data_IF_034543955054
#
_entry.id   IF_034543955054
#
_cell.length_a   1.000
_cell.length_b   1.000
_cell.length_c   1.000
_cell.angle_alpha   90.00
_cell.angle_beta   90.00
_cell.angle_gamma   90.00
#
_symmetry.space_group_name_H-M   'P 1'
#
loop_
_entity.id
_entity.type
_entity.pdbx_description
1 polymer ?
#
# COMPACT_ATOMS: atom_id res chain seq x y z
N UNK A 1 7.61 -24.30 11.39
CA UNK A 1 7.48 -22.82 11.88
C UNK A 1 8.84 -22.63 12.44
N UNK A 2 9.60 -21.20 11.53
CA UNK A 2 10.65 -20.35 12.86
C UNK A 2 11.15 -19.69 13.70
N UNK A 3 9.57 -18.59 13.35
CA UNK A 3 9.05 -17.92 14.47
C UNK A 3 8.61 -18.03 15.72
N UNK A 4 8.74 -19.51 16.22
CA UNK A 4 8.15 -20.23 17.44
C UNK A 4 6.44 -19.77 17.66
N UNK A 5 6.09 -19.90 16.71
CA UNK A 5 4.19 -19.27 16.57
C UNK A 5 3.66 -20.86 16.96
N UNK A 6 2.20 -20.56 17.34
CA UNK A 6 1.78 -21.97 17.63
C UNK A 6 0.64 -21.45 16.40
N UNK A 7 0.49 -22.54 15.83
CA UNK A 7 -1.11 -22.68 14.74
C UNK A 7 -2.34 -23.57 15.21
N UNK A 8 -3.29 -22.77 15.50
CA UNK A 8 -4.63 -22.53 15.78
C UNK A 8 -5.46 -22.32 15.30
N UNK A 9 -6.31 -22.76 15.17
CA UNK A 9 -7.94 -22.37 14.46
C UNK A 9 -8.65 -21.35 15.84
N UNK A 10 -8.85 -22.18 16.55
CA UNK A 10 -8.97 -21.08 17.98
C UNK A 10 -8.81 -20.03 18.61
N UNK A 11 -9.10 -18.80 18.73
CA UNK A 11 -8.25 -17.27 19.17
C UNK A 11 -8.99 -17.49 20.66
N UNK A 12 -9.63 -18.20 21.33
CA UNK A 12 -10.28 -17.98 22.46
C UNK A 12 -8.89 -18.04 23.56
N UNK A 13 -7.98 -18.39 23.21
CA UNK A 13 -6.84 -18.40 24.59
C UNK A 13 -6.24 -16.83 24.50
N UNK A 14 -6.40 -15.97 23.24
CA UNK A 14 -5.57 -15.07 22.92
C UNK A 14 -6.02 -14.28 24.11
N UNK A 15 -4.95 -13.43 24.30
CA UNK A 15 -5.06 -12.10 24.91
C UNK A 15 -5.52 -10.83 24.59
N UNK A 16 -5.03 -10.90 22.98
CA UNK A 16 -4.94 -9.93 21.97
C UNK A 16 -5.04 -10.43 20.44
N UNK A 17 -6.00 -9.98 19.79
CA UNK A 17 -5.90 -10.59 18.28
C UNK A 17 -5.44 -9.62 17.51
N UNK A 18 -4.68 -9.33 16.75
CA UNK A 18 -4.57 -8.47 15.65
C UNK A 18 -4.92 -8.94 14.61
N UNK A 19 -5.15 -7.60 13.49
CA UNK A 19 -5.56 -8.11 12.38
C UNK A 19 -5.07 -6.73 11.35
N UNK A 20 -4.55 -6.84 10.53
CA UNK A 20 -4.69 -5.48 9.31
C UNK A 20 -6.44 -4.53 9.11
N UNK A 21 -7.28 -5.78 8.86
CA UNK A 21 -8.42 -5.05 8.75
C UNK A 21 -9.51 -6.24 9.63
N UNK A 22 -10.55 -5.33 9.02
CA UNK A 22 -11.58 -5.54 10.60
C UNK A 22 -12.43 -6.77 10.33
N UNK A 23 -12.20 -7.77 11.44
CA UNK A 23 -12.88 -9.58 11.38
C UNK A 23 -14.28 -9.27 10.91
N UNK A 24 -14.77 -10.50 10.16
CA UNK A 24 -16.49 -10.47 10.38
C UNK A 24 -16.91 -9.98 11.27
N UNK A 25 -18.40 -9.40 11.60
CA UNK A 25 -18.83 -9.01 12.96
C UNK A 25 -19.13 -10.53 13.77
N UNK A 26 -19.63 -11.48 12.41
CA UNK A 26 -20.49 -13.03 13.59
C UNK A 26 -19.18 -13.45 14.10
N UNK A 27 -17.98 -13.50 13.79
CA UNK A 27 -16.57 -13.82 14.26
C UNK A 27 -16.25 -12.65 15.65
N UNK A 28 -16.55 -12.19 15.69
CA UNK A 28 -16.15 -11.16 17.07
C UNK A 28 -16.05 -11.99 18.34
N UNK A 29 -15.43 -12.25 18.97
CA UNK A 29 -15.15 -12.94 20.53
C UNK A 29 -15.86 -11.98 21.76
N UNK A 30 -16.65 -12.15 22.17
CA UNK A 30 -16.88 -10.81 23.42
C UNK A 30 -15.99 -10.76 24.02
N UNK A 31 -15.97 -9.28 25.27
CA UNK A 31 -14.98 -9.39 26.03
C UNK A 31 -13.47 -9.30 25.78
N UNK A 32 -12.69 -9.52 24.51
CA UNK A 32 -11.45 -9.68 24.30
C UNK A 32 -11.19 -8.18 23.39
N UNK A 33 -9.47 -8.10 23.41
CA UNK A 33 -9.00 -6.98 23.39
C UNK A 33 -8.55 -7.27 21.51
N UNK A 34 -8.66 -6.06 21.10
CA UNK A 34 -8.36 -6.54 19.37
C UNK A 34 -7.45 -5.04 18.63
N UNK A 35 -6.79 -5.33 18.35
CA UNK A 35 -5.91 -4.43 17.57
C UNK A 35 -5.77 -4.50 15.93
N UNK A 36 -6.66 -3.45 15.08
CA UNK A 36 -6.86 -3.33 13.92
C UNK A 36 -7.50 -1.46 13.56
N UNK A 37 -7.48 -1.81 11.85
CA UNK A 37 -7.77 -0.49 11.56
C UNK A 37 -9.37 -0.46 11.53
N UNK A 38 -10.02 0.10 12.50
CA UNK A 38 -11.19 0.04 12.23
C UNK A 38 -11.97 0.69 11.33
N UNK A 39 -11.78 1.90 11.04
CA UNK A 39 -12.28 3.18 10.23
C UNK A 39 -13.24 3.69 10.94
N UNK A 40 -13.56 3.07 12.40
CA UNK A 40 -15.20 3.99 13.35
C UNK A 40 -14.57 5.49 13.31
N UNK A 41 -13.35 6.15 13.70
CA UNK A 41 -13.34 7.51 14.35
C UNK A 41 -13.74 8.37 13.59
N UNK A 42 -13.85 8.22 12.13
CA UNK A 42 -14.33 9.24 11.09
C UNK A 42 -15.73 9.42 11.43
N UNK A 43 -16.40 8.46 11.98
CA UNK A 43 -18.15 8.16 11.84
C UNK A 43 -18.56 8.20 10.67
N UNK A 44 -17.90 7.33 9.75
CA UNK A 44 -18.12 6.88 8.64
C UNK A 44 -19.17 5.74 8.73
N UNK A 45 -20.60 6.11 8.08
CA UNK A 45 -22.34 5.29 8.32
C UNK A 45 -21.88 3.42 8.33
N UNK A 46 -20.83 3.23 7.11
CA UNK A 46 -20.17 2.05 6.95
C UNK A 46 -19.25 1.27 7.74
N UNK A 47 -19.16 1.85 8.48
CA UNK A 47 -18.61 1.51 9.66
C UNK A 47 -19.10 1.60 11.15
N UNK A 48 -20.00 2.49 11.24
CA UNK A 48 -20.88 2.55 12.94
C UNK A 48 -21.49 1.02 13.50
N UNK A 49 -21.54 0.38 12.26
CA UNK A 49 -22.25 -1.53 12.73
C UNK A 49 -21.31 -1.81 13.09
N UNK A 50 -20.62 -2.19 12.60
CA UNK A 50 -18.98 -2.94 13.84
C UNK A 50 -19.01 -2.00 15.24
N UNK A 51 -18.96 -0.50 15.21
CA UNK A 51 -18.89 -0.01 16.60
C UNK A 51 -19.73 -0.23 17.34
N UNK A 52 -21.18 -0.61 17.10
CA UNK A 52 -22.06 -1.09 18.07
C UNK A 52 -22.00 -2.20 18.67
N UNK A 53 -21.34 -3.23 17.31
CA UNK A 53 -21.33 -4.42 17.73
C UNK A 53 -20.16 -4.65 18.52
N UNK A 54 -19.08 -3.99 18.62
CA UNK A 54 -17.90 -4.16 19.63
C UNK A 54 -18.23 -3.67 21.43
N UNK A 55 -19.62 -2.53 20.56
CA UNK A 55 -19.62 -2.27 22.47
C UNK A 55 -20.84 -3.33 22.86
N UNK A 56 -21.51 -3.80 22.15
CA UNK A 56 -22.44 -4.79 22.71
C UNK A 56 -21.75 -5.68 23.14
N UNK A 57 -20.48 -6.40 22.72
CA UNK A 57 -19.58 -7.42 23.40
C UNK A 57 -18.69 -6.94 24.10
N UNK A 58 -19.01 -5.87 24.56
CA UNK A 58 -17.37 -5.45 25.95
C UNK A 58 -16.22 -5.45 25.14
N UNK A 59 -15.99 -5.54 23.93
CA UNK A 59 -14.69 -5.75 23.07
C UNK A 59 -13.88 -4.38 23.83
N UNK A 60 -12.68 -4.78 23.89
CA UNK A 60 -11.92 -3.56 23.99
C UNK A 60 -10.98 -3.53 22.79
N UNK A 61 -11.02 -2.15 22.19
CA UNK A 61 -10.41 -1.86 20.73
C UNK A 61 -9.19 -1.23 20.87
N UNK A 62 -7.89 -1.59 20.00
CA UNK A 62 -7.24 -0.82 20.05
C UNK A 62 -6.93 -0.15 18.27
N UNK A 63 -7.35 1.19 18.31
CA UNK A 63 -7.12 1.26 17.07
C UNK A 63 -5.77 2.45 16.15
N UNK A 64 -5.32 1.09 15.05
CA UNK A 64 -4.13 2.05 14.59
C UNK A 64 -4.64 2.85 14.17
N UNK A 65 -5.13 3.49 13.92
CA UNK A 65 -5.81 5.05 12.83
C UNK A 65 -5.54 5.76 14.02
N UNK A 66 -5.52 5.44 15.55
CA UNK A 66 -4.95 6.20 16.56
C UNK A 66 -3.63 5.96 17.42
N UNK A 67 -3.01 5.45 16.73
CA UNK A 67 -1.54 5.42 17.26
C UNK A 67 -1.00 6.36 16.51
N UNK A 68 -0.40 7.25 17.90
CA UNK A 68 0.37 8.58 17.58
C UNK A 68 1.48 8.57 18.42
N UNK A 69 2.57 9.00 17.95
CA UNK A 69 4.07 9.75 18.97
C UNK A 69 3.68 10.60 19.96
N UNK A 70 4.68 11.09 20.14
CA UNK A 70 4.67 12.70 21.43
C UNK A 70 4.40 13.96 20.79
N UNK A 71 4.45 13.86 19.11
CA UNK A 71 4.20 15.12 18.35
C UNK A 71 3.11 14.89 17.42
N UNK A 72 1.85 13.41 17.68
CA UNK A 72 0.82 13.40 17.10
C UNK A 72 1.14 12.63 15.50
N UNK A 73 2.38 12.29 15.10
CA UNK A 73 2.73 11.79 14.05
C UNK A 73 1.91 10.45 14.25
N UNK A 74 1.30 9.72 13.10
CA UNK A 74 1.33 8.14 13.12
C UNK A 74 2.23 7.45 12.89
N UNK A 75 2.33 6.57 13.94
CA UNK A 75 3.62 5.87 13.88
C UNK A 75 2.76 4.12 12.65
N UNK A 76 0.93 3.82 12.61
CA UNK A 76 1.07 2.99 12.06
C UNK A 76 0.56 3.29 10.98
N UNK A 77 1.62 3.25 10.02
CA UNK A 77 0.99 3.86 8.25
C UNK A 77 1.54 2.89 7.42
N UNK A 78 0.75 2.92 6.11
CA UNK A 78 1.12 2.22 5.12
C UNK A 78 1.72 3.16 3.97
N UNK A 79 1.70 4.38 4.25
CA UNK A 79 1.82 5.49 2.93
C UNK A 79 2.56 5.15 2.54
N UNK A 80 4.37 4.71 2.65
CA UNK A 80 5.74 4.74 1.81
C UNK A 80 5.06 3.71 0.81
N UNK A 81 4.74 2.76 0.74
CA UNK A 81 5.21 1.47 0.38
C UNK A 81 3.23 1.79 -0.34
N UNK A 82 2.35 2.56 -0.34
CA UNK A 82 1.42 2.69 -1.15
C UNK A 82 1.88 3.89 -2.20
N UNK A 83 2.97 4.39 -1.96
CA UNK A 83 3.46 5.57 -2.66
C UNK A 83 4.27 4.68 -4.18
N UNK A 84 5.08 3.68 -3.36
CA UNK A 84 5.86 3.07 -4.15
C UNK A 84 5.17 1.98 -4.84
N UNK A 85 3.97 1.00 -4.92
CA UNK A 85 3.43 0.31 -5.27
C UNK A 85 1.97 0.57 -6.13
N UNK A 86 2.21 2.20 -5.72
CA UNK A 86 0.99 3.41 -6.79
C UNK A 86 2.02 3.75 -8.26
N UNK A 87 3.18 4.34 -7.31
CA UNK A 87 4.52 4.48 -8.98
C UNK A 87 4.67 3.45 -9.87
N UNK A 88 4.74 2.16 -9.44
CA UNK A 88 4.81 1.40 -10.30
C UNK A 88 3.88 0.67 -11.10
N UNK A 89 2.63 0.72 -10.34
CA UNK A 89 1.22 0.70 -11.27
C UNK A 89 1.19 1.71 -12.20
N UNK A 90 1.34 2.94 -11.85
CA UNK A 90 1.20 3.93 -13.07
C UNK A 90 1.89 3.87 -14.32
N UNK A 91 3.49 2.94 -13.68
CA UNK A 91 4.69 3.10 -15.06
C UNK A 91 3.91 2.06 -15.96
N UNK A 92 3.90 0.78 -15.49
CA UNK A 92 3.07 -0.62 -16.12
C UNK A 92 1.79 0.16 -16.79
N UNK A 93 1.01 0.70 -16.40
CA UNK A 93 0.06 1.49 -17.05
C UNK A 93 -0.13 2.46 -18.44
N UNK A 94 1.37 3.34 -18.25
CA UNK A 94 1.98 3.99 -19.55
C UNK A 94 1.90 2.97 -19.80
N UNK A 95 3.16 1.78 -19.85
CA UNK A 95 3.57 0.98 -20.57
C UNK A 95 2.32 0.61 -21.42
N UNK A 96 1.08 -0.14 -20.65
CA UNK A 96 0.13 -0.64 -21.50
C UNK A 96 -1.00 0.55 -22.41
N UNK A 97 -1.00 1.83 -21.84
CA UNK A 97 -1.17 3.16 -22.73
C UNK A 97 -0.70 3.33 -24.09
N UNK A 98 0.72 3.03 -24.08
CA UNK A 98 1.94 3.58 -25.10
C UNK A 98 1.65 2.34 -26.17
N UNK A 99 1.23 0.87 -25.74
CA UNK A 99 1.44 -0.03 -26.24
C UNK A 99 -0.03 0.56 -27.70
N UNK A 100 -1.05 0.36 -26.38
CA UNK A 100 -2.23 1.04 -27.22
C UNK A 100 -2.68 2.13 -28.28
N UNK A 101 -1.77 2.73 -27.99
CA UNK A 101 -1.57 3.98 -29.45
C UNK A 101 -0.56 3.94 -30.22
N UNK A 102 0.05 2.44 -30.42
CA UNK A 102 1.10 1.82 -31.62
C UNK A 102 2.54 1.75 -31.52
N UNK A 103 2.92 2.80 -30.26
CA UNK A 103 4.07 2.80 -29.27
C UNK A 103 5.12 1.30 -28.87
N UNK A 104 5.65 1.11 -29.34
CA UNK A 104 6.79 0.33 -28.21
C UNK A 104 7.78 1.43 -27.29
N UNK A 105 7.31 1.25 -26.11
CA UNK A 105 8.17 1.84 -24.95
C UNK A 105 9.15 1.16 -24.43
N UNK A 106 9.92 1.04 -23.30
CA UNK A 106 10.72 0.75 -22.28
C UNK A 106 9.72 0.15 -21.33
N UNK A 107 8.69 1.00 -21.02
CA UNK A 107 7.58 0.80 -20.16
C UNK A 107 6.90 -0.28 -20.06
N UNK A 108 6.78 -0.98 -21.16
CA UNK A 108 6.20 -2.37 -21.33
C UNK A 108 6.95 -3.11 -20.95
N UNK A 109 7.73 -2.87 -20.30
CA UNK A 109 8.21 -4.09 -19.15
C UNK A 109 8.41 -4.55 -18.27
N UNK A 110 7.49 -3.11 -17.50
CA UNK A 110 7.30 -2.97 -15.99
C UNK A 110 5.60 -3.43 -15.50
N UNK A 111 6.06 -4.82 -15.04
CA UNK A 111 5.05 -5.69 -14.36
C UNK A 111 4.40 -5.05 -13.49
N UNK A 112 3.17 -5.11 -13.06
CA UNK A 112 2.49 -4.51 -12.05
C UNK A 112 3.01 -4.73 -10.89
N UNK A 113 2.95 -3.73 -9.70
CA UNK A 113 3.41 -4.03 -8.26
C UNK A 113 3.55 -5.47 -7.51
N UNK A 114 2.37 -6.23 -7.97
CA UNK A 114 2.02 -7.59 -6.79
C UNK A 114 2.30 -8.49 -7.87
N UNK A 115 3.36 -8.55 -9.00
CA UNK A 115 3.88 -9.47 -9.35
C UNK A 115 5.33 -9.86 -9.04
N UNK A 116 6.21 -8.86 -8.47
CA UNK A 116 7.00 -8.61 -7.82
C UNK A 116 7.13 -9.75 -6.84
N UNK A 117 8.53 -10.35 -6.50
CA UNK A 117 8.43 -10.72 -5.14
C UNK A 117 8.86 -10.04 -4.25
N UNK A 118 9.43 -9.33 -4.11
CA UNK A 118 10.30 -7.84 -3.35
C UNK A 118 10.14 -6.81 -3.98
N UNK A 119 10.45 -5.58 -3.17
CA UNK A 119 10.68 -4.43 -3.80
C UNK A 119 11.92 -4.05 -4.31
N UNK A 120 13.01 -5.22 -4.42
CA UNK A 120 14.33 -4.99 -4.86
C UNK A 120 13.87 -5.29 -6.58
N UNK A 121 13.37 -6.29 -6.44
CA UNK A 121 12.93 -6.48 -8.25
C UNK A 121 12.34 -5.52 -8.79
N UNK A 122 10.95 -4.93 -8.31
CA UNK A 122 10.98 -3.74 -8.61
C UNK A 122 10.97 -2.66 -8.82
N UNK A 123 11.96 -2.56 -8.26
CA UNK A 123 13.07 -1.59 -8.67
C UNK A 123 14.06 -1.30 -9.79
N UNK A 124 14.44 -2.78 -9.80
CA UNK A 124 15.48 -3.44 -10.61
C UNK A 124 14.65 -2.81 -12.29
N UNK A 125 13.36 -3.53 -12.14
CA UNK A 125 12.67 -3.73 -13.49
C UNK A 125 12.65 -1.98 -14.08
N UNK A 126 12.23 -0.92 -12.75
CA UNK A 126 11.76 0.42 -13.40
C UNK A 126 13.46 1.17 -13.75
N UNK A 127 14.46 0.36 -13.33
CA UNK A 127 15.86 0.88 -13.69
C UNK A 127 16.15 0.49 -15.09
N UNK A 128 16.04 -0.67 -15.01
CA UNK A 128 16.49 -0.77 -16.46
C UNK A 128 15.45 -0.59 -17.79
N UNK A 129 13.96 0.10 -17.11
CA UNK A 129 13.39 0.68 -18.26
C UNK A 129 13.53 2.35 -17.90
N UNK A 130 14.98 2.88 -16.99
CA UNK A 130 15.54 4.48 -16.97
C UNK A 130 16.21 4.20 -18.06
N UNK A 131 17.28 3.24 -18.13
CA UNK A 131 18.63 2.88 -18.72
C UNK A 131 18.10 2.76 -20.26
N UNK A 132 16.92 2.21 -20.59
CA UNK A 132 16.41 2.16 -21.99
C UNK A 132 16.53 3.65 -22.19
N UNK A 133 15.51 4.14 -21.46
CA UNK A 133 15.03 5.23 -21.86
C UNK A 133 16.50 6.66 -21.62
N UNK A 134 17.25 6.32 -21.35
CA UNK A 134 18.65 6.97 -21.11
C UNK A 134 19.52 6.81 -22.82
N UNK A 135 19.44 5.47 -23.01
CA UNK A 135 19.76 5.33 -24.37
C UNK A 135 18.99 5.93 -25.52
N UNK A 136 17.87 6.19 -25.50
CA UNK A 136 17.25 6.69 -26.89
C UNK A 136 16.36 6.01 -27.34
N UNK A 137 15.44 4.80 -26.68
CA UNK A 137 14.90 3.95 -26.67
C UNK A 137 13.59 4.62 -26.90
N UNK A 138 12.90 5.64 -26.15
CA UNK A 138 11.65 6.28 -26.33
C UNK A 138 11.51 6.60 -27.65
N UNK A 139 10.37 6.66 -28.13
CA UNK A 139 10.01 7.29 -29.81
C UNK A 139 9.53 8.61 -29.34
N UNK A 140 10.33 9.14 -30.42
CA UNK A 140 10.08 10.56 -30.33
C UNK A 140 8.90 11.03 -30.73
N UNK A 141 7.64 10.77 -31.27
CA UNK A 141 6.41 10.65 -31.72
C UNK A 141 5.43 10.97 -29.74
N UNK A 142 6.33 10.45 -28.41
CA UNK A 142 5.70 10.51 -27.16
C UNK A 142 6.27 12.26 -26.85
N UNK A 143 7.51 12.30 -27.20
CA UNK A 143 7.80 13.63 -26.68
C UNK A 143 8.06 13.52 -25.02
N UNK A 144 8.30 14.96 -24.30
CA UNK A 144 8.61 14.64 -23.18
C UNK A 144 6.96 14.18 -21.99
N UNK A 145 7.72 13.37 -21.01
CA UNK A 145 6.37 12.62 -19.95
C UNK A 145 6.35 13.68 -19.12
N UNK A 146 5.54 13.74 -18.01
CA UNK A 146 5.64 14.89 -17.07
C UNK A 146 5.11 13.82 -15.75
N UNK A 147 5.37 14.54 -14.76
CA UNK A 147 4.59 13.45 -13.66
C UNK A 147 4.61 14.68 -12.69
N UNK A 148 3.34 14.42 -12.47
CA UNK A 148 2.79 15.84 -11.09
C UNK A 148 2.73 14.75 -10.15
N UNK A 149 3.22 15.40 -8.88
CA UNK A 149 3.17 15.37 -7.45
C UNK A 149 2.09 16.14 -6.63
N UNK A 150 0.87 16.03 -6.52
CA UNK A 150 0.30 17.04 -5.52
C UNK A 150 0.56 16.44 -3.69
N UNK A 151 0.68 16.54 -2.97
CA UNK A 151 0.84 16.39 -1.75
C UNK A 151 2.65 16.04 -1.32
N UNK A 152 3.05 16.53 -0.14
CA UNK A 152 4.45 15.98 0.32
C UNK A 152 4.75 14.84 1.43
N UNK A 153 3.58 14.28 1.58
CA UNK A 153 3.43 12.87 2.60
C UNK A 153 3.90 11.70 2.63
N UNK A 154 4.40 11.08 3.13
CA UNK A 154 4.83 9.70 2.77
C UNK A 154 4.08 8.69 1.06
N UNK A 155 3.65 8.91 0.69
CA UNK A 155 2.59 8.01 -0.29
C UNK A 155 3.49 9.19 -1.01
N UNK A 156 3.80 10.26 -1.50
CA UNK A 156 4.06 11.33 -2.51
C UNK A 156 5.79 10.92 -1.92
N UNK A 157 6.35 10.84 -1.21
CA UNK A 157 7.79 10.27 -0.92
C UNK A 157 8.11 8.56 -1.39
N UNK A 158 7.11 8.18 -1.57
CA UNK A 158 7.26 6.85 -1.94
C UNK A 158 7.57 6.06 -3.63
N UNK A 159 6.13 6.96 -3.89
CA UNK A 159 5.95 7.27 -5.12
C UNK A 159 7.39 8.14 -5.79
N UNK A 160 7.75 9.17 -5.10
CA UNK A 160 9.13 9.58 -5.93
C UNK A 160 10.53 8.87 -5.80
N UNK A 161 10.58 8.12 -4.55
CA UNK A 161 11.43 7.01 -4.73
C UNK A 161 11.35 6.36 -5.87
N UNK A 162 10.39 5.91 -6.16
CA UNK A 162 10.44 4.95 -7.83
C UNK A 162 10.73 5.83 -8.74
N UNK A 163 10.22 6.83 -9.14
CA UNK A 163 10.16 7.95 -10.33
C UNK A 163 11.60 8.21 -10.32
N UNK A 164 12.45 8.53 -9.46
CA UNK A 164 14.07 8.86 -8.92
C UNK A 164 14.89 7.60 -9.69
N UNK A 165 14.33 6.92 -9.82
CA UNK A 165 15.21 5.53 -10.55
C UNK A 165 15.21 5.83 -12.20
N UNK A 166 14.21 6.71 -12.57
CA UNK A 166 13.78 7.07 -14.09
C UNK A 166 14.83 8.10 -14.47
N UNK A 167 15.59 8.52 -15.57
CA UNK A 167 16.53 9.86 -16.06
C UNK A 167 15.19 10.73 -15.94
N UNK A 168 15.07 11.46 -14.83
CA UNK A 168 14.13 12.81 -14.80
C UNK A 168 14.89 14.34 -14.43
N UNK A 169 14.52 15.00 -14.82
CA UNK A 169 15.01 16.24 -14.61
C UNK A 169 14.11 17.31 -13.74
#
# INVERSE_FOLDING_TARGET
MRAGAVIQEDLSEASLILGVKRPPEEKIIPRKTYAFFSHTIKAQEANMALLEDLLKKEVRLIDYEKMVDANGFRIVAFGQWAGVAGMINILHGLGLRFLALGHHTPFMYIGMAHNYRNVSQAIQAVRDCGYEISMGFMPKSIGPVTFCFTGTGNVSKGAQDILNELPVE
#
